data_IF_092854760807
#
_entry.id   IF_092854760807
#
_cell.length_a   1.000
_cell.length_b   1.000
_cell.length_c   1.000
_cell.angle_alpha   90.00
_cell.angle_beta   90.00
_cell.angle_gamma   90.00
#
_symmetry.space_group_name_H-M   'P 1'
#
loop_
_entity.id
_entity.type
_entity.pdbx_description
1 polymer ?
#
# COMPACT_ATOMS: atom_id res chain seq x y z
N UNK A 1 46.81 -34.81 2.78
CA UNK A 1 45.11 -35.35 2.25
C UNK A 1 44.58 -34.34 2.20
N UNK A 2 44.01 -33.54 1.64
CA UNK A 2 43.34 -32.00 1.86
C UNK A 2 42.22 -32.38 1.48
N UNK A 3 40.63 -32.71 2.47
CA UNK A 3 39.79 -32.72 1.57
C UNK A 3 39.03 -31.10 1.67
N UNK A 4 38.91 -31.03 0.20
CA UNK A 4 38.05 -29.99 -0.14
C UNK A 4 36.75 -30.20 0.08
N UNK A 5 36.16 -29.37 0.89
CA UNK A 5 34.50 -29.90 0.97
C UNK A 5 33.88 -29.26 -0.37
N UNK A 6 33.52 -29.64 -0.74
CA UNK A 6 32.87 -28.97 -2.27
C UNK A 6 31.33 -28.86 -1.68
N UNK A 7 31.68 -27.39 -0.64
CA UNK A 7 30.09 -26.76 -0.83
C UNK A 7 29.82 -26.19 -1.80
N UNK A 8 28.80 -27.54 -2.43
CA UNK A 8 28.03 -26.70 -3.56
C UNK A 8 27.05 -25.37 -3.21
N UNK A 9 27.50 -24.50 -3.70
CA UNK A 9 26.84 -23.05 -3.77
C UNK A 9 25.29 -23.87 -3.97
N UNK A 10 24.31 -23.17 -3.29
CA UNK A 10 22.94 -23.41 -3.53
C UNK A 10 22.63 -22.82 -4.62
N UNK A 11 21.87 -23.37 -5.50
CA UNK A 11 21.87 -22.53 -6.62
C UNK A 11 20.48 -21.85 -6.15
N UNK A 12 20.36 -20.38 -6.82
CA UNK A 12 19.52 -18.93 -5.73
C UNK A 12 18.21 -19.25 -6.97
N UNK A 13 17.43 -19.20 -5.83
CA UNK A 13 15.84 -19.09 -7.28
C UNK A 13 15.20 -17.63 -7.75
N UNK A 14 15.68 -17.79 -8.82
CA UNK A 14 15.39 -16.97 -9.84
C UNK A 14 13.99 -16.02 -9.58
N UNK A 15 13.81 -15.32 -9.21
CA UNK A 15 11.82 -14.91 -9.34
C UNK A 15 12.07 -13.46 -10.28
N UNK A 16 10.92 -13.81 -10.78
CA UNK A 16 10.66 -12.69 -11.81
C UNK A 16 9.23 -12.16 -11.60
N UNK A 17 9.61 -10.88 -10.84
CA UNK A 17 7.80 -10.00 -10.83
C UNK A 17 7.36 -9.69 -11.60
N UNK A 18 6.49 -9.50 -12.44
CA UNK A 18 5.82 -9.26 -13.52
C UNK A 18 4.55 -7.72 -13.06
N UNK A 19 4.70 -6.99 -13.64
CA UNK A 19 3.85 -5.62 -13.16
C UNK A 19 3.32 -4.70 -14.25
N UNK A 20 2.45 -4.26 -14.37
CA UNK A 20 1.57 -3.32 -15.57
C UNK A 20 2.49 -2.09 -15.77
N UNK A 21 2.65 -1.59 -14.57
CA UNK A 21 2.91 0.42 -15.44
C UNK A 21 4.48 0.08 -14.12
N UNK A 22 5.40 1.30 -14.49
CA UNK A 22 6.39 1.27 -13.90
C UNK A 22 6.05 3.12 -12.96
N UNK A 23 4.83 2.84 -12.59
CA UNK A 23 4.52 4.35 -11.78
C UNK A 23 4.02 3.86 -10.17
N UNK A 24 4.40 4.68 -9.37
CA UNK A 24 4.69 4.13 -7.70
C UNK A 24 3.22 4.35 -7.38
N UNK A 25 2.61 2.70 -7.36
CA UNK A 25 1.67 2.93 -6.71
C UNK A 25 1.12 1.70 -6.08
N UNK A 26 0.37 1.28 -5.25
CA UNK A 26 0.27 0.05 -4.26
C UNK A 26 1.00 -0.73 -4.49
N UNK A 27 0.87 -1.45 -5.61
CA UNK A 27 0.68 -2.64 -6.14
C UNK A 27 2.93 -2.84 -6.59
N UNK A 28 3.03 -1.60 -6.59
CA UNK A 28 4.72 -1.35 -6.94
C UNK A 28 5.01 -0.98 -5.97
N UNK A 29 4.82 -0.23 -5.14
CA UNK A 29 5.49 -0.31 -3.66
C UNK A 29 5.23 -1.62 -3.16
N UNK A 30 4.77 -2.06 -3.23
CA UNK A 30 4.61 -4.06 -2.77
C UNK A 30 5.65 -4.63 -3.23
N UNK A 31 6.15 -4.60 -4.85
CA UNK A 31 6.63 -5.55 -5.32
C UNK A 31 8.12 -4.92 -5.19
N UNK A 32 8.87 -3.35 -4.68
CA UNK A 32 9.60 -2.58 -4.34
C UNK A 32 9.87 -3.10 -3.12
N UNK A 33 9.22 -3.19 -2.14
CA UNK A 33 9.62 -3.76 -0.83
C UNK A 33 9.98 -5.14 -0.67
N UNK A 34 9.38 -5.89 -1.48
CA UNK A 34 9.88 -7.24 -1.28
C UNK A 34 10.94 -7.42 -2.09
N UNK A 35 11.13 -7.04 -3.08
CA UNK A 35 12.21 -6.89 -3.92
C UNK A 35 13.68 -6.62 -3.26
N UNK A 36 13.40 -5.70 -2.07
CA UNK A 36 14.53 -4.98 -1.41
C UNK A 36 15.04 -6.02 -0.24
N UNK A 37 14.14 -6.77 0.38
CA UNK A 37 13.92 -7.21 1.84
C UNK A 37 14.14 -8.84 1.24
N UNK A 38 14.29 -9.29 0.04
CA UNK A 38 14.27 -10.42 -0.14
C UNK A 38 15.48 -10.75 0.15
N UNK A 39 16.02 -11.76 1.04
CA UNK A 39 17.25 -12.62 0.89
C UNK A 39 18.37 -12.70 -0.27
N UNK A 40 19.23 -12.03 -0.59
CA UNK A 40 19.71 -12.38 -1.47
C UNK A 40 20.58 -13.26 -1.53
N UNK A 41 21.13 -14.57 -0.60
CA UNK A 41 21.59 -15.60 -0.47
C UNK A 41 20.92 -16.69 -1.59
N UNK A 42 19.41 -16.49 -1.09
CA UNK A 42 18.24 -17.42 -1.40
C UNK A 42 17.70 -16.95 -2.88
N UNK A 43 17.64 -15.65 -3.49
CA UNK A 43 16.97 -15.64 -4.17
C UNK A 43 17.49 -14.41 -4.83
N UNK A 44 17.46 -14.45 -6.27
CA UNK A 44 17.35 -13.47 -7.15
C UNK A 44 16.21 -12.85 -8.20
N UNK A 45 15.83 -11.70 -7.39
CA UNK A 45 14.93 -10.89 -8.27
C UNK A 45 15.09 -10.10 -9.53
N UNK A 46 14.36 -10.26 -10.03
CA UNK A 46 14.14 -9.81 -11.63
C UNK A 46 12.34 -8.72 -11.66
N UNK A 47 12.67 -7.77 -12.78
CA UNK A 47 11.50 -7.22 -12.90
C UNK A 47 10.96 -6.93 -14.34
N UNK A 48 10.06 -7.55 -14.58
CA UNK A 48 9.36 -6.91 -16.11
C UNK A 48 8.15 -6.20 -15.91
N UNK A 49 7.98 -4.83 -16.86
CA UNK A 49 6.76 -4.89 -17.14
C UNK A 49 6.18 -4.32 -18.64
N UNK A 50 5.63 -3.24 -18.65
CA UNK A 50 4.88 -3.22 -20.05
C UNK A 50 4.21 -2.16 -20.35
N UNK A 51 3.87 -1.07 -19.28
CA UNK A 51 4.29 0.89 -19.83
C UNK A 51 5.06 1.22 -19.45
N UNK A 52 5.18 2.80 -20.41
CA UNK A 52 6.75 3.42 -19.25
C UNK A 52 7.94 2.96 -19.53
N UNK A 53 8.62 3.12 -20.83
CA UNK A 53 9.64 2.56 -20.90
C UNK A 53 11.11 2.93 -19.80
N UNK A 54 10.75 4.50 -19.04
CA UNK A 54 11.59 4.72 -18.32
C UNK A 54 11.33 4.13 -16.97
N UNK A 55 12.33 3.40 -16.08
CA UNK A 55 11.75 2.68 -15.10
C UNK A 55 12.28 3.87 -14.13
N UNK A 56 11.42 3.51 -12.48
CA UNK A 56 11.48 4.82 -11.66
C UNK A 56 12.74 4.40 -11.01
N UNK A 57 13.59 6.00 -10.27
CA UNK A 57 15.01 5.83 -9.81
C UNK A 57 15.14 4.38 -8.51
N UNK A 58 13.70 4.66 -7.87
CA UNK A 58 13.67 3.58 -6.66
C UNK A 58 13.51 2.29 -7.43
N UNK A 59 13.38 1.96 -8.62
CA UNK A 59 13.53 0.70 -9.20
C UNK A 59 15.26 0.15 -9.54
N UNK A 60 15.61 1.22 -10.25
CA UNK A 60 17.22 1.30 -10.38
C UNK A 60 18.42 0.90 -9.17
N UNK A 61 17.56 1.96 -8.16
CA UNK A 61 18.62 1.46 -6.68
C UNK A 61 18.48 0.34 -6.32
N UNK A 62 17.61 -0.36 -7.03
CA UNK A 62 17.45 -1.89 -6.31
C UNK A 62 18.85 -3.31 -6.53
N UNK A 63 19.47 -2.29 -7.97
CA UNK A 63 20.41 -3.42 -8.67
C UNK A 63 20.01 -5.06 -9.09
N UNK A 64 18.93 -4.63 -9.78
CA UNK A 64 18.25 -5.33 -10.05
C UNK A 64 17.97 -5.97 -11.89
N UNK A 65 17.83 -6.76 -12.55
CA UNK A 65 17.98 -6.86 -13.88
C UNK A 65 16.21 -6.61 -14.21
N UNK A 66 16.32 -5.29 -14.69
CA UNK A 66 15.00 -4.98 -15.25
C UNK A 66 14.71 -4.94 -16.73
N UNK A 67 13.37 -5.32 -16.90
CA UNK A 67 13.02 -5.80 -18.46
C UNK A 67 11.57 -4.87 -18.61
N UNK A 68 11.94 -3.89 -19.60
CA UNK A 68 10.72 -2.98 -20.28
C UNK A 68 9.97 -4.27 -21.81
N UNK A 69 8.93 -4.63 -21.52
CA UNK A 69 8.56 -5.05 -22.62
C UNK A 69 7.08 -4.16 -23.40
N UNK A 70 7.65 -3.13 -24.28
CA UNK A 70 6.51 -2.75 -24.84
C UNK A 70 4.88 -3.21 -25.34
N UNK A 71 3.98 -2.44 -24.94
CA UNK A 71 2.82 -3.26 -25.29
C UNK A 71 2.02 -2.53 -26.36
N UNK A 72 1.28 -2.54 -27.11
CA UNK A 72 0.77 -1.69 -28.02
C UNK A 72 -0.53 -1.97 -28.58
N UNK A 73 -0.88 -3.07 -28.68
CA UNK A 73 -2.13 -3.59 -28.82
C UNK A 73 -2.88 -3.99 -27.68
N UNK A 74 -4.21 -4.32 -27.84
CA UNK A 74 -4.82 -4.47 -26.46
C UNK A 74 -4.47 -6.32 -26.31
N UNK A 75 -4.73 -6.89 -26.90
CA UNK A 75 -3.90 -8.16 -26.63
C UNK A 75 -2.66 -8.65 -28.27
N UNK A 76 -1.93 -8.06 -27.26
CA UNK A 76 0.03 -8.26 -28.03
C UNK A 76 0.40 -9.61 -27.58
N UNK A 77 0.46 -10.51 -28.66
CA UNK A 77 1.11 -11.90 -28.50
C UNK A 77 2.85 -12.19 -28.83
N UNK A 78 3.37 -10.73 -28.77
CA UNK A 78 4.69 -10.57 -29.13
C UNK A 78 5.04 -10.15 -27.50
N UNK A 79 4.28 -9.52 -27.07
CA UNK A 79 4.59 -9.25 -25.26
C UNK A 79 4.85 -10.99 -24.27
N UNK A 80 4.37 -11.92 -25.00
CA UNK A 80 4.22 -13.24 -24.69
C UNK A 80 5.31 -14.00 -25.07
N UNK A 81 5.71 -14.00 -26.03
CA UNK A 81 6.92 -14.32 -26.74
C UNK A 81 8.56 -13.95 -26.08
N UNK A 82 8.28 -12.38 -26.20
CA UNK A 82 10.02 -11.81 -25.19
C UNK A 82 9.62 -12.28 -23.90
N UNK A 83 8.33 -12.34 -23.02
CA UNK A 83 8.31 -12.58 -21.49
C UNK A 83 8.64 -14.04 -21.37
N UNK A 84 8.05 -15.33 -22.58
CA UNK A 84 8.80 -16.58 -22.49
C UNK A 84 10.39 -16.60 -22.99
N UNK A 85 10.94 -15.52 -23.35
CA UNK A 85 12.14 -15.53 -23.66
C UNK A 85 13.05 -15.46 -22.55
N UNK A 86 12.58 -13.94 -21.88
CA UNK A 86 12.86 -13.62 -20.59
C UNK A 86 13.06 -14.59 -19.68
N UNK A 87 11.89 -15.19 -19.69
CA UNK A 87 12.02 -16.03 -18.51
C UNK A 87 13.03 -17.51 -18.88
N UNK A 88 13.35 -17.81 -20.02
CA UNK A 88 13.61 -19.01 -20.58
C UNK A 88 15.99 -18.32 -20.13
N UNK A 89 15.82 -17.23 -20.84
CA UNK A 89 17.04 -16.98 -20.53
C UNK A 89 17.90 -16.58 -19.24
N UNK A 90 16.99 -15.91 -18.74
CA UNK A 90 17.34 -16.17 -16.94
C UNK A 90 17.17 -17.21 -16.08
N UNK A 91 16.45 -17.77 -16.70
CA UNK A 91 16.42 -19.03 -15.90
C UNK A 91 15.26 -18.93 -14.60
N UNK A 92 14.63 -18.63 -14.50
CA UNK A 92 13.38 -17.96 -13.80
C UNK A 92 12.67 -18.89 -13.73
N UNK A 93 12.96 -19.22 -11.75
CA UNK A 93 12.16 -20.64 -11.34
C UNK A 93 10.63 -20.27 -11.25
N UNK A 94 10.50 -19.06 -10.57
CA UNK A 94 9.05 -18.44 -10.40
C UNK A 94 8.74 -17.07 -11.14
N UNK A 95 7.54 -16.71 -11.26
CA UNK A 95 7.12 -15.68 -11.74
C UNK A 95 5.68 -15.59 -11.29
N UNK A 96 6.19 -14.08 -9.89
CA UNK A 96 4.62 -13.23 -9.54
C UNK A 96 4.11 -12.25 -10.34
N UNK A 97 3.38 -12.68 -10.95
CA UNK A 97 2.30 -12.08 -11.61
C UNK A 97 1.72 -11.12 -10.74
N UNK A 98 1.59 -9.65 -11.21
CA UNK A 98 0.49 -8.30 -10.35
C UNK A 98 -0.41 -7.91 -11.41
N UNK A 99 -1.78 -7.90 -11.06
CA UNK A 99 -2.94 -7.99 -11.92
C UNK A 99 -3.01 -8.88 -12.94
N UNK A 100 -4.61 -8.88 -13.18
CA UNK A 100 -4.81 -10.40 -14.16
C UNK A 100 -3.93 -10.15 -15.72
N UNK A 101 -3.54 -8.98 -15.74
CA UNK A 101 -3.06 -8.66 -17.31
C UNK A 101 -1.47 -8.96 -17.41
N UNK A 102 -1.06 -9.27 -16.26
CA UNK A 102 0.19 -9.50 -16.33
C UNK A 102 -0.25 -11.28 -16.12
N UNK A 103 -0.81 -11.84 -15.23
CA UNK A 103 -1.46 -13.43 -15.09
C UNK A 103 -1.29 -14.07 -16.72
N UNK A 104 -2.08 -13.50 -17.21
CA UNK A 104 -2.68 -13.60 -19.11
C UNK A 104 -1.11 -13.84 -19.96
N UNK A 105 -0.56 -12.79 -19.89
CA UNK A 105 1.35 -12.76 -20.38
C UNK A 105 2.01 -13.82 -19.79
N UNK A 106 2.31 -13.82 -18.49
CA UNK A 106 2.94 -14.80 -18.27
C UNK A 106 2.36 -16.43 -18.13
N UNK A 107 1.42 -16.40 -18.36
CA UNK A 107 1.03 -17.93 -18.45
C UNK A 107 1.78 -18.73 -19.45
N UNK A 108 1.86 -17.96 -20.60
CA UNK A 108 2.45 -18.81 -21.36
C UNK A 108 3.89 -18.88 -21.58
N UNK A 109 4.70 -17.84 -20.81
CA UNK A 109 6.58 -18.17 -20.88
C UNK A 109 6.16 -19.28 -19.87
N UNK A 110 5.43 -19.43 -18.93
CA UNK A 110 5.56 -20.19 -17.51
C UNK A 110 5.03 -21.57 -17.82
N UNK A 111 4.23 -21.88 -17.96
CA UNK A 111 3.46 -22.97 -18.39
C UNK A 111 3.31 -23.54 -19.44
N UNK A 112 3.12 -23.35 -20.04
CA UNK A 112 3.03 -24.27 -21.99
C UNK A 112 5.23 -23.72 -22.09
N UNK A 113 5.85 -23.15 -22.07
CA UNK A 113 7.16 -23.03 -22.15
C UNK A 113 8.22 -23.59 -21.53
N UNK A 114 8.16 -22.99 -20.27
CA UNK A 114 9.36 -23.03 -19.10
C UNK A 114 9.26 -23.74 -18.28
N UNK A 115 7.88 -24.12 -17.78
CA UNK A 115 7.85 -24.93 -16.72
C UNK A 115 7.97 -24.40 -15.84
N UNK A 116 8.04 -23.10 -15.40
CA UNK A 116 8.45 -22.04 -14.24
C UNK A 116 7.09 -22.57 -13.15
N UNK A 117 7.52 -22.11 -12.27
CA UNK A 117 6.38 -21.41 -10.82
C UNK A 117 5.31 -20.53 -11.12
N UNK A 118 3.88 -20.16 -11.46
CA UNK A 118 3.41 -19.03 -11.53
C UNK A 118 2.77 -18.62 -10.16
N UNK A 119 2.88 -17.44 -9.53
CA UNK A 119 1.96 -17.16 -8.54
C UNK A 119 1.33 -15.90 -9.16
N UNK A 120 0.09 -15.65 -9.19
CA UNK A 120 -1.08 -14.57 -9.21
C UNK A 120 -1.07 -13.58 -8.44
N UNK A 121 -0.86 -12.27 -7.95
CA UNK A 121 -0.80 -11.71 -6.99
C UNK A 121 -2.08 -10.57 -7.14
N UNK A 122 -3.05 -10.42 -7.10
CA UNK A 122 -4.42 -9.42 -7.12
C UNK A 122 -4.18 -8.28 -5.58
N UNK A 123 -4.53 -7.36 -6.58
CA UNK A 123 -4.52 -5.94 -5.57
C UNK A 123 -5.96 -5.01 -5.38
N UNK A 124 -6.64 -5.62 -6.08
CA UNK A 124 -8.20 -4.64 -5.89
C UNK A 124 -9.35 -5.22 -6.65
N UNK A 125 -10.55 -5.51 -5.69
CA UNK A 125 -11.78 -6.47 -6.28
C UNK A 125 -12.53 -5.71 -7.30
N UNK A 126 -11.99 -4.47 -7.51
CA UNK A 126 -12.63 -4.01 -8.89
C UNK A 126 -12.46 -4.32 -10.37
N UNK A 127 -10.96 -5.00 -10.22
CA UNK A 127 -9.94 -5.14 -11.20
C UNK A 127 -11.14 -6.51 -11.27
N UNK A 128 -11.26 -7.26 -10.28
CA UNK A 128 -11.82 -8.86 -10.43
C UNK A 128 -13.11 -8.57 -10.84
N UNK A 129 -14.34 -7.55 -10.48
CA UNK A 129 -14.91 -7.45 -10.90
C UNK A 129 -15.33 -7.26 -12.41
N UNK A 130 -14.79 -6.66 -12.77
CA UNK A 130 -14.61 -6.11 -14.28
C UNK A 130 -13.98 -6.70 -15.45
N UNK A 131 -13.01 -8.38 -14.68
CA UNK A 131 -13.06 -9.56 -15.39
C UNK A 131 -14.68 -9.98 -15.86
N UNK A 132 -15.04 -10.01 -17.31
CA UNK A 132 -16.10 -10.01 -17.69
C UNK A 132 -16.38 -11.04 -19.41
N UNK A 133 -17.54 -11.69 -19.22
CA UNK A 133 -17.35 -12.51 -20.53
C UNK A 133 -16.35 -13.45 -21.09
N UNK A 134 -15.87 -13.66 -22.27
CA UNK A 134 -14.98 -14.69 -22.27
C UNK A 134 -13.52 -14.25 -21.18
N UNK A 135 -13.47 -13.32 -21.33
CA UNK A 135 -12.05 -12.80 -20.12
C UNK A 135 -12.27 -13.50 -18.75
N UNK A 136 -13.39 -13.84 -18.28
CA UNK A 136 -13.67 -14.08 -16.93
C UNK A 136 -13.84 -16.04 -17.14
N UNK A 137 -14.12 -16.42 -18.58
CA UNK A 137 -14.02 -17.92 -18.69
C UNK A 137 -12.09 -18.39 -18.82
N UNK A 138 -11.47 -17.40 -19.68
CA UNK A 138 -9.98 -17.34 -19.48
C UNK A 138 -9.79 -17.78 -18.35
N UNK A 139 -9.69 -16.56 -17.53
CA UNK A 139 -9.19 -16.81 -16.15
C UNK A 139 -9.73 -17.80 -15.40
N UNK A 140 -10.78 -18.11 -15.66
CA UNK A 140 -10.97 -19.58 -14.34
C UNK A 140 -10.22 -20.51 -15.29
N UNK A 141 -9.75 -20.76 -16.31
CA UNK A 141 -8.78 -21.57 -17.29
C UNK A 141 -7.74 -22.03 -16.50
N UNK A 142 -6.86 -20.02 -17.12
CA UNK A 142 -5.54 -20.26 -16.47
C UNK A 142 -5.03 -20.30 -14.99
N UNK A 143 -6.02 -19.99 -14.10
CA UNK A 143 -5.89 -19.32 -12.87
C UNK A 143 -5.72 -21.04 -12.16
N UNK A 144 -6.46 -22.01 -12.98
CA UNK A 144 -6.92 -23.56 -12.56
C UNK A 144 -5.11 -24.46 -12.44
N UNK A 145 -4.37 -23.50 -13.55
CA UNK A 145 -3.12 -24.19 -13.64
C UNK A 145 -1.92 -23.29 -13.37
N UNK A 146 -2.10 -22.19 -12.91
CA UNK A 146 -1.43 -20.88 -11.51
C UNK A 146 -0.85 -21.98 -10.37
N UNK A 147 0.58 -22.09 -9.83
CA UNK A 147 0.60 -22.45 -8.68
C UNK A 147 0.15 -22.20 -7.29
N UNK A 148 -0.32 -20.93 -7.10
CA UNK A 148 -0.53 -19.80 -6.31
C UNK A 148 -1.74 -18.42 -6.34
N UNK A 149 -2.70 -18.40 -5.71
CA UNK A 149 -3.23 -17.00 -5.83
C UNK A 149 -3.26 -16.25 -4.81
N UNK A 150 -2.98 -15.41 -4.84
CA UNK A 150 -2.84 -14.52 -3.56
C UNK A 150 -3.95 -13.03 -3.85
N UNK A 151 -4.47 -13.28 -2.68
CA UNK A 151 -5.16 -11.83 -2.65
C UNK A 151 -5.15 -10.63 -1.55
N UNK A 152 -4.29 -9.84 -1.86
CA UNK A 152 -3.63 -8.44 -0.89
C UNK A 152 -4.52 -8.75 0.72
N UNK A 153 -5.72 -8.72 0.42
CA UNK A 153 -6.67 -8.85 1.33
C UNK A 153 -8.01 -9.79 1.36
N UNK A 154 -8.53 -10.30 2.37
CA UNK A 154 -9.85 -10.84 2.84
C UNK A 154 -10.52 -11.11 1.77
N UNK A 155 -11.10 -9.65 1.42
CA UNK A 155 -11.86 -9.35 0.39
C UNK A 155 -11.32 -9.52 -0.96
N UNK A 156 -10.21 -8.99 -1.11
CA UNK A 156 -9.94 -9.47 -1.86
C UNK A 156 -9.71 -11.14 -3.00
N UNK A 157 -9.45 -12.00 -1.52
CA UNK A 157 -9.56 -13.46 -1.54
C UNK A 157 -10.85 -14.04 -2.10
N UNK A 158 -11.62 -13.72 -1.31
CA UNK A 158 -12.86 -14.03 -1.43
C UNK A 158 -13.51 -13.34 -2.53
N UNK A 159 -13.55 -11.76 -3.38
CA UNK A 159 -14.09 -11.92 -4.23
C UNK A 159 -13.34 -12.99 -6.02
N UNK A 160 -11.35 -12.90 -5.35
CA UNK A 160 -11.25 -13.93 -6.38
C UNK A 160 -11.83 -15.41 -6.11
N UNK A 161 -11.99 -15.84 -5.22
CA UNK A 161 -12.58 -17.23 -5.05
C UNK A 161 -13.48 -17.54 -5.44
N UNK A 162 -15.02 -16.42 -5.17
CA UNK A 162 -16.12 -16.43 -5.97
C UNK A 162 -16.14 -16.09 -7.36
N UNK A 163 -16.19 -15.12 -7.76
CA UNK A 163 -15.46 -14.65 -9.24
C UNK A 163 -14.99 -16.00 -10.15
N UNK A 164 -13.63 -16.73 -9.50
CA UNK A 164 -13.12 -17.76 -10.13
C UNK A 164 -13.44 -18.90 -9.87
N UNK A 165 -13.81 -19.02 -9.15
CA UNK A 165 -15.17 -20.26 -8.31
C UNK A 165 -13.34 -21.21 -7.80
N UNK A 166 -12.31 -20.85 -7.29
CA UNK A 166 -10.94 -21.36 -7.04
C UNK A 166 -11.46 -22.39 -5.90
N UNK A 167 -10.97 -23.26 -5.87
CA UNK A 167 -10.77 -24.52 -4.32
C UNK A 167 -10.07 -23.22 -3.25
N UNK A 168 -10.29 -23.48 -1.97
CA UNK A 168 -9.36 -22.92 -0.78
C UNK A 168 -7.92 -23.32 -0.71
N UNK A 169 -7.80 -24.46 -1.15
CA UNK A 169 -6.14 -24.69 -1.04
C UNK A 169 -5.62 -23.99 -2.08
N UNK A 170 -5.95 -23.45 -2.84
CA UNK A 170 -5.32 -22.85 -4.08
C UNK A 170 -4.69 -21.25 -4.03
N UNK A 171 -5.80 -20.36 -2.75
CA UNK A 171 -5.55 -19.17 -2.63
C UNK A 171 -5.72 -18.51 -1.38
N UNK A 172 -4.26 -17.98 -1.18
CA UNK A 172 -4.37 -17.57 0.20
C UNK A 172 -4.66 -16.03 0.58
N UNK A 173 -4.49 -15.45 1.45
CA UNK A 173 -4.33 -14.03 1.67
C UNK A 173 -3.51 -13.66 2.36
N UNK A 174 -2.37 -12.81 1.81
CA UNK A 174 -0.97 -11.75 2.17
C UNK A 174 -0.99 -10.80 2.66
N UNK A 175 -1.70 -10.36 3.37
CA UNK A 175 -1.92 -8.65 3.80
C UNK A 175 -0.47 -8.01 3.54
N UNK A 176 -0.76 -7.04 3.25
CA UNK A 176 0.37 -5.97 2.68
C UNK A 176 0.62 -5.42 3.84
N UNK A 177 1.59 -5.33 4.12
CA UNK A 177 2.33 -4.97 5.39
C UNK A 177 3.05 -3.78 5.33
N UNK A 178 4.24 -3.19 6.76
CA UNK A 178 4.55 -1.92 6.53
C UNK A 178 5.44 -2.51 7.30
N UNK A 179 6.52 -1.51 6.88
CA UNK A 179 7.38 -1.65 7.56
C UNK A 179 7.78 -0.80 8.81
N UNK A 180 7.82 -1.83 9.95
CA UNK A 180 7.31 -1.41 11.49
C UNK A 180 8.83 -0.97 11.99
N UNK A 181 9.93 -0.95 11.59
CA UNK A 181 11.21 -0.36 11.86
C UNK A 181 11.45 1.09 11.21
N UNK A 182 10.95 1.25 10.04
CA UNK A 182 11.25 2.90 9.60
C UNK A 182 9.92 3.39 9.95
N UNK A 183 8.92 3.08 10.15
CA UNK A 183 7.58 3.55 10.92
C UNK A 183 7.56 3.29 12.70
N UNK A 184 8.31 4.22 13.38
CA UNK A 184 8.91 3.68 14.66
C UNK A 184 8.04 5.23 15.79
N UNK A 185 7.92 4.76 16.85
CA UNK A 185 7.42 5.75 17.78
C UNK A 185 8.80 7.23 17.75
N UNK A 186 8.20 7.68 18.03
CA UNK A 186 9.66 9.33 18.46
C UNK A 186 9.60 9.22 19.40
N UNK A 187 11.04 9.15 20.13
CA UNK A 187 11.98 9.45 20.98
C UNK A 187 10.99 10.87 21.20
N UNK A 188 11.19 11.89 21.09
CA UNK A 188 10.73 13.04 20.90
C UNK A 188 10.24 13.78 19.60
N UNK A 189 8.96 14.21 19.86
CA UNK A 189 8.33 14.40 19.04
C UNK A 189 8.34 16.07 18.66
N UNK A 190 8.68 16.69 19.62
CA UNK A 190 9.43 18.10 19.24
C UNK A 190 9.97 18.40 18.05
N UNK A 191 11.09 17.79 18.18
CA UNK A 191 12.07 17.98 16.86
C UNK A 191 11.78 17.48 15.62
N UNK A 192 10.64 16.87 15.44
CA UNK A 192 9.63 16.61 14.23
C UNK A 192 8.89 17.91 13.86
N UNK A 193 8.07 18.23 14.85
CA UNK A 193 6.95 19.52 14.80
C UNK A 193 8.30 20.44 14.43
N UNK A 194 9.37 20.97 15.05
CA UNK A 194 10.31 21.92 14.59
C UNK A 194 10.49 21.86 12.83
N UNK A 195 10.88 20.35 12.50
CA UNK A 195 11.37 20.27 11.17
C UNK A 195 10.23 20.82 10.03
N UNK A 196 8.86 20.59 10.58
CA UNK A 196 8.06 20.68 9.68
C UNK A 196 7.07 22.65 9.87
N UNK A 197 8.79 23.75 10.75
CA UNK A 197 7.50 24.67 11.00
C UNK A 197 6.88 25.17 11.75
N UNK A 198 6.57 23.74 12.52
CA UNK A 198 5.20 24.02 14.04
C UNK A 198 6.11 24.32 15.14
N UNK A 199 5.51 24.76 15.94
CA UNK A 199 5.43 25.46 17.54
C UNK A 199 5.72 23.82 18.47
N UNK A 200 6.34 24.18 19.53
CA UNK A 200 6.85 22.45 20.34
C UNK A 200 5.34 22.35 20.85
N UNK A 201 4.30 23.18 21.66
CA UNK A 201 3.09 23.01 21.88
C UNK A 201 2.00 23.10 21.20
N UNK A 202 2.45 23.25 19.75
CA UNK A 202 1.10 22.86 18.68
C UNK A 202 0.66 21.16 18.69
N UNK A 203 -0.58 21.47 19.11
CA UNK A 203 -1.07 20.38 18.63
C UNK A 203 -1.39 19.46 17.32
N UNK A 204 -0.51 18.84 16.58
CA UNK A 204 -1.10 18.52 15.45
C UNK A 204 -1.83 17.35 14.64
N UNK A 205 -2.88 17.14 14.14
CA UNK A 205 -3.49 16.18 13.20
C UNK A 205 -2.66 16.21 11.91
N UNK A 206 -2.97 14.57 11.39
CA UNK A 206 -2.35 14.60 10.45
C UNK A 206 -3.52 13.76 9.76
N UNK A 207 -2.99 14.13 8.01
CA UNK A 207 -3.84 13.34 6.67
C UNK A 207 -2.85 12.57 5.84
N UNK A 208 -2.58 11.45 5.94
CA UNK A 208 -1.68 10.99 4.31
C UNK A 208 -2.42 10.41 3.37
N UNK A 209 -3.37 11.11 1.94
CA UNK A 209 -3.54 10.51 1.31
C UNK A 209 -3.82 11.72 0.12
N UNK A 210 -3.66 10.42 -1.46
CA UNK A 210 -4.00 11.58 -2.29
C UNK A 210 -4.98 12.70 -2.49
N UNK A 211 -5.17 13.87 -3.27
CA UNK A 211 -5.79 15.01 -2.72
C UNK A 211 -7.00 14.17 -3.82
N UNK A 212 -7.95 13.60 -3.97
CA UNK A 212 -8.90 13.00 -4.73
C UNK A 212 -10.33 12.87 -3.68
N UNK A 213 -11.00 12.91 -4.55
CA UNK A 213 -12.64 13.62 -3.43
C UNK A 213 -13.04 12.54 -2.96
N UNK A 214 -12.54 11.02 -3.17
CA UNK A 214 -12.90 9.93 -2.68
C UNK A 214 -11.99 9.76 -0.91
N UNK A 215 -10.90 10.97 -0.92
CA UNK A 215 -10.37 10.86 0.27
C UNK A 215 -11.04 11.59 1.36
N UNK A 216 -12.26 12.42 0.91
CA UNK A 216 -12.63 13.65 1.70
C UNK A 216 -12.40 14.08 2.68
N UNK A 217 -11.30 15.05 2.14
CA UNK A 217 -10.27 15.86 3.13
C UNK A 217 -11.14 16.53 3.32
N UNK A 218 -12.45 18.14 2.10
CA UNK A 218 -13.41 18.94 3.74
C UNK A 218 -13.67 18.45 4.27
N UNK A 219 -14.24 16.95 4.77
CA UNK A 219 -14.75 16.49 5.47
C UNK A 219 -13.76 16.83 7.17
N UNK A 220 -13.00 16.43 6.94
CA UNK A 220 -11.91 16.53 8.45
C UNK A 220 -11.73 18.34 8.41
N UNK A 221 -11.34 18.65 7.18
CA UNK A 221 -11.11 20.25 7.16
C UNK A 221 -12.66 21.10 8.10
N UNK A 222 -13.58 20.88 7.93
CA UNK A 222 -14.90 21.13 8.58
C UNK A 222 -14.51 20.81 9.60
N UNK A 223 -14.57 20.03 10.42
CA UNK A 223 -14.27 19.46 11.66
C UNK A 223 -13.15 20.01 12.56
N UNK A 224 -11.84 20.11 11.46
CA UNK A 224 -10.73 20.83 12.14
C UNK A 224 -11.26 22.34 12.13
N UNK A 225 -11.55 22.81 11.15
CA UNK A 225 -12.62 25.16 11.65
C UNK A 225 -13.23 24.89 12.76
N UNK A 226 -14.03 24.05 13.14
CA UNK A 226 -14.87 24.10 14.24
C UNK A 226 -13.79 23.95 16.01
N UNK A 227 -12.71 22.93 15.69
CA UNK A 227 -12.19 22.90 16.93
C UNK A 227 -11.22 23.78 16.91
N UNK A 228 -10.60 24.38 15.81
CA UNK A 228 -9.79 25.63 15.47
C UNK A 228 -10.01 26.82 16.18
N UNK A 229 -11.33 27.02 16.54
CA UNK A 229 -11.97 28.01 17.16
C UNK A 229 -12.11 27.74 18.45
N UNK A 230 -11.49 26.95 19.36
CA UNK A 230 -11.51 26.92 20.59
C UNK A 230 -10.29 26.60 20.80
N UNK A 231 -9.11 25.72 20.10
CA UNK A 231 -7.62 25.27 20.36
C UNK A 231 -6.44 26.34 19.46
N UNK A 232 -6.39 27.77 19.94
CA UNK A 232 -5.48 28.46 19.05
C UNK A 232 -4.30 27.69 18.65
N UNK A 233 -3.60 26.63 19.24
CA UNK A 233 -1.98 25.84 19.06
C UNK A 233 -2.28 24.40 18.05
N UNK A 234 -4.03 24.40 17.53
CA UNK A 234 -4.34 23.30 16.72
C UNK A 234 -3.88 23.62 15.71
N UNK A 235 -3.35 22.10 15.33
CA UNK A 235 -2.87 22.10 13.21
C UNK A 235 -2.89 21.19 12.69
N UNK A 236 -3.01 21.18 11.28
CA UNK A 236 -3.46 20.11 10.62
C UNK A 236 -2.34 20.26 9.58
N UNK A 237 -1.70 18.52 9.63
CA UNK A 237 -0.63 18.37 8.52
C UNK A 237 -2.17 17.64 7.17
N UNK A 238 -2.03 18.36 5.99
CA UNK A 238 -2.44 17.02 4.99
C UNK A 238 -0.93 17.29 3.78
N UNK A 239 -1.10 15.87 4.08
CA UNK A 239 0.20 15.32 3.00
C UNK A 239 -0.44 14.26 1.66
N UNK A 240 -0.01 14.54 0.43
CA UNK A 240 -0.49 13.86 -0.76
C UNK A 240 -0.64 14.89 -1.64
N UNK A 241 -0.83 14.84 -2.67
CA UNK A 241 -0.79 15.19 -4.21
C UNK A 241 -2.31 15.35 -5.03
N UNK A 242 -2.70 16.27 -5.57
CA UNK A 242 -3.55 15.90 -6.93
C UNK A 242 -2.76 15.53 -8.04
N UNK A 243 -3.45 14.84 -8.95
CA UNK A 243 -3.10 14.79 -10.19
C UNK A 243 -3.35 15.71 -11.26
N UNK A 244 -2.20 15.83 -12.19
CA UNK A 244 -2.57 16.49 -13.17
C UNK A 244 -3.75 16.18 -14.08
N UNK A 245 -4.32 17.45 -14.02
CA UNK A 245 -6.06 16.81 -14.78
C UNK A 245 -6.63 16.49 -14.40
N UNK A 246 -6.80 16.43 -12.64
CA UNK A 246 -8.30 15.99 -11.82
C UNK A 246 -8.96 16.58 -12.52
N UNK A 247 -10.06 15.82 -13.39
CA UNK A 247 -11.09 16.25 -13.83
C UNK A 247 -12.41 16.52 -12.73
N UNK A 248 -12.03 16.29 -11.30
CA UNK A 248 -13.28 16.27 -9.93
C UNK A 248 -12.15 17.31 -9.35
N UNK A 249 -11.04 18.51 -9.88
CA UNK A 249 -10.45 19.74 -9.18
C UNK A 249 -10.61 19.25 -7.42
N UNK A 250 -9.80 18.45 -7.14
CA UNK A 250 -10.51 18.03 -5.20
C UNK A 250 -9.05 18.85 -4.77
N UNK A 251 -8.09 18.99 -5.47
CA UNK A 251 -6.68 20.10 -4.78
C UNK A 251 -7.23 21.40 -4.63
N UNK A 252 -8.26 22.11 -5.85
CA UNK A 252 -8.22 23.39 -5.68
C UNK A 252 -9.18 23.65 -4.95
N UNK A 253 -10.31 22.49 -4.36
CA UNK A 253 -11.53 22.71 -3.68
C UNK A 253 -10.63 22.91 -2.37
N UNK A 254 -9.90 21.98 -1.77
CA UNK A 254 -9.02 21.99 -0.55
C UNK A 254 -8.33 23.07 -0.54
N UNK A 255 -7.68 23.40 -1.53
CA UNK A 255 -7.39 24.75 -1.02
C UNK A 255 -7.68 25.85 -1.20
N UNK A 256 -8.94 25.94 -1.69
CA UNK A 256 -10.45 27.32 -1.48
C UNK A 256 -10.92 27.28 -0.32
N UNK A 257 -11.22 26.21 0.21
CA UNK A 257 -11.66 26.05 1.43
C UNK A 257 -10.46 26.22 2.58
N UNK A 258 -9.38 26.01 2.42
CA UNK A 258 -8.49 26.83 3.55
C UNK A 258 -8.52 27.69 3.50
N UNK A 259 -8.14 28.75 2.17
CA UNK A 259 -8.35 30.37 1.73
C UNK A 259 -9.57 30.99 2.05
N UNK A 260 -10.99 30.23 2.32
CA UNK A 260 -12.04 30.89 2.23
C UNK A 260 -12.43 30.92 4.01
N UNK A 261 -12.21 30.10 4.75
CA UNK A 261 -12.25 29.61 6.03
C UNK A 261 -11.00 30.12 6.70
N UNK A 262 -9.94 31.17 6.24
CA UNK A 262 -8.80 31.78 7.49
C UNK A 262 -7.57 30.64 7.77
N UNK A 263 -7.70 29.40 7.10
CA UNK A 263 -6.80 28.20 7.95
C UNK A 263 -5.78 27.93 7.21
N UNK A 264 -4.86 29.11 6.33
CA UNK A 264 -3.91 29.00 5.63
C UNK A 264 -2.55 29.07 6.83
N UNK A 265 -2.76 29.44 8.16
CA UNK A 265 -1.47 29.53 8.57
C UNK A 265 -1.51 28.44 9.59
N UNK A 266 -2.85 27.07 9.73
CA UNK A 266 -3.25 26.09 10.70
C UNK A 266 -3.27 24.95 9.98
N UNK A 267 -3.55 24.69 8.75
CA UNK A 267 -3.93 23.83 7.94
C UNK A 267 -3.23 23.64 7.18
N UNK A 268 -1.71 23.25 6.74
CA UNK A 268 -0.79 23.16 5.90
C UNK A 268 -0.76 21.97 5.05
N UNK A 269 -0.89 22.39 3.94
CA UNK A 269 -0.36 21.21 2.54
C UNK A 269 0.71 21.19 2.34
N UNK A 270 1.41 19.73 2.25
CA UNK A 270 2.97 19.51 2.05
C UNK A 270 3.09 19.39 1.27
N UNK A 271 1.77 18.61 0.24
CA UNK A 271 2.21 17.92 -0.76
C UNK A 271 2.90 16.67 -1.14
N UNK A 272 3.06 16.40 -1.67
CA UNK A 272 4.03 14.40 -1.85
C UNK A 272 4.83 14.74 -1.64
N UNK A 273 5.38 13.77 -0.52
CA UNK A 273 6.39 13.55 0.57
C UNK A 273 7.03 12.37 0.67
N UNK A 274 8.07 11.69 0.47
CA UNK A 274 9.01 11.08 0.73
C UNK A 274 9.38 10.80 2.16
N UNK A 275 9.08 11.73 3.47
CA UNK A 275 9.38 11.83 4.28
C UNK A 275 8.78 11.28 5.43
N UNK A 276 7.46 10.47 5.23
CA UNK A 276 6.42 10.37 5.44
C UNK A 276 6.63 9.77 7.03
N UNK A 277 7.73 8.80 7.04
CA UNK A 277 7.74 8.07 8.57
C UNK A 277 8.24 9.54 9.25
N UNK A 278 8.78 10.86 9.28
CA UNK A 278 9.03 11.70 10.07
C UNK A 278 8.29 12.56 9.92
N UNK A 279 7.14 12.93 9.43
CA UNK A 279 5.90 13.86 9.30
C UNK A 279 5.16 12.67 10.40
N UNK A 280 4.76 11.91 10.17
CA UNK A 280 4.26 10.90 11.30
C UNK A 280 4.40 10.65 12.31
N UNK A 281 5.82 11.35 13.10
CA UNK A 281 6.26 11.26 14.28
C UNK A 281 5.79 12.66 14.73
N UNK A 282 5.98 13.52 14.11
CA UNK A 282 4.93 15.08 14.30
C UNK A 282 3.61 15.40 14.50
N UNK A 283 2.81 13.94 14.55
CA UNK A 283 1.67 13.99 14.97
C UNK A 283 1.17 13.73 16.17
N UNK A 284 -0.11 14.43 16.54
CA UNK A 284 -0.65 13.72 17.94
C UNK A 284 -1.85 12.66 17.54
N UNK A 285 -2.32 13.23 16.50
CA UNK A 285 -3.71 12.12 16.21
C UNK A 285 -3.26 11.95 15.05
N UNK A 286 -3.95 10.81 14.11
CA UNK A 286 -4.14 10.56 12.72
C UNK A 286 -5.42 10.34 11.99
N UNK A 287 -6.01 11.22 11.63
CA UNK A 287 -6.99 10.89 10.66
C UNK A 287 -7.18 10.53 8.95
N UNK A 288 -8.25 9.49 9.18
CA UNK A 288 -8.23 8.94 7.50
C UNK A 288 -9.78 8.92 7.49
N UNK A 289 -10.61 10.18 6.34
CA UNK A 289 -11.73 10.82 6.18
C UNK A 289 -12.35 9.79 4.72
N UNK A 290 -11.27 9.05 4.38
CA UNK A 290 -11.30 8.63 3.17
C UNK A 290 -13.63 7.86 2.77
N UNK A 291 -14.22 7.80 1.74
CA UNK A 291 -15.37 7.50 1.39
C UNK A 291 -14.84 5.83 1.27
N UNK A 292 -14.03 5.22 0.50
CA UNK A 292 -13.92 3.96 0.76
C UNK A 292 -12.36 3.69 1.16
N UNK A 293 -11.85 2.66 0.93
CA UNK A 293 -10.42 2.01 1.30
C UNK A 293 -10.47 0.41 0.81
N UNK A 294 -9.21 0.06 0.21
CA UNK A 294 -9.28 -1.71 0.20
C UNK A 294 -8.62 -1.93 1.32
N UNK A 295 -6.78 -1.53 1.32
CA UNK A 295 -6.44 -1.62 2.65
C UNK A 295 -5.92 -0.40 3.01
N UNK A 296 -5.87 0.51 4.00
CA UNK A 296 -5.36 2.21 4.50
C UNK A 296 -3.83 1.71 4.84
N UNK A 297 -2.97 1.84 3.87
CA UNK A 297 -2.06 1.62 4.10
C UNK A 297 -1.26 2.57 4.92
N UNK A 298 -1.50 4.11 5.06
CA UNK A 298 -1.31 5.36 5.58
C UNK A 298 -1.70 5.25 6.87
N UNK A 299 -2.95 4.29 7.69
CA UNK A 299 -3.26 4.63 8.36
C UNK A 299 -2.55 3.33 9.27
N UNK A 300 -2.16 1.84 8.35
CA UNK A 300 -1.72 1.46 9.14
C UNK A 300 -0.33 2.34 9.53
N UNK A 301 0.67 2.70 8.93
CA UNK A 301 1.23 3.41 8.88
C UNK A 301 1.44 4.63 9.89
N UNK A 302 0.42 4.86 10.39
CA UNK A 302 -0.18 6.05 11.70
C UNK A 302 0.46 5.05 12.43
N UNK A 303 -0.19 3.76 12.29
CA UNK A 303 -0.18 2.59 13.74
C UNK A 303 0.77 2.33 14.23
N UNK A 304 1.52 2.25 13.07
CA UNK A 304 3.28 1.58 13.31
C UNK A 304 4.05 2.91 14.34
N UNK A 305 3.73 4.08 13.96
CA UNK A 305 4.48 4.84 14.63
C UNK A 305 4.02 5.17 16.02
N UNK A 306 2.50 4.41 16.60
CA UNK A 306 2.36 4.27 17.79
C UNK A 306 1.15 5.56 17.95
N UNK A 307 0.54 5.81 16.76
CA UNK A 307 -0.67 7.52 16.75
C UNK A 307 -1.82 6.94 17.27
N UNK A 308 -3.02 7.42 17.95
CA UNK A 308 -3.90 7.32 17.69
C UNK A 308 -4.99 7.42 16.52
N UNK A 309 -5.94 6.82 16.37
CA UNK A 309 -6.68 6.69 14.90
C UNK A 309 -7.64 7.29 15.33
N UNK A 310 -8.17 7.78 13.68
CA UNK A 310 -9.62 8.57 13.62
C UNK A 310 -9.74 7.72 12.16
N UNK A 311 -11.13 7.26 11.51
CA UNK A 311 -11.33 7.10 10.60
C UNK A 311 -12.29 6.93 10.32
N UNK A 312 -13.04 7.15 8.92
CA UNK A 312 -14.66 6.80 8.83
C UNK A 312 -14.59 5.72 8.89
N UNK A 313 -16.25 5.20 9.43
CA UNK A 313 -16.82 3.64 9.22
C UNK A 313 -17.06 3.23 7.78
N UNK A 314 -16.00 2.99 7.14
CA UNK A 314 -16.49 2.54 5.52
C UNK A 314 -15.38 1.18 5.52
N UNK A 315 -15.78 0.59 4.43
CA UNK A 315 -15.30 -0.48 4.23
C UNK A 315 -13.35 -0.41 3.93
N UNK A 316 -12.60 -1.35 4.62
CA UNK A 316 -11.07 -1.45 4.62
C UNK A 316 -10.61 -0.27 5.99
N UNK A 317 -11.21 0.87 6.18
CA UNK A 317 -10.81 1.45 7.50
C UNK A 317 -11.21 0.68 8.51
N UNK A 318 -12.73 0.23 9.14
CA UNK A 318 -12.85 -0.48 9.74
C UNK A 318 -12.29 -1.92 10.15
N UNK A 319 -12.08 -2.67 8.86
CA UNK A 319 -11.28 -3.87 9.14
C UNK A 319 -9.84 -3.36 10.21
N UNK A 320 -8.99 -2.09 10.23
CA UNK A 320 -8.32 -1.76 10.52
C UNK A 320 -7.89 -1.18 12.37
N UNK A 321 -9.12 -0.60 12.48
CA UNK A 321 -9.47 0.58 13.84
C UNK A 321 -10.51 -0.41 14.26
N UNK A 322 -10.36 -0.55 15.87
CA UNK A 322 -10.68 -1.41 16.93
C UNK A 322 -11.11 -0.32 17.57
N UNK A 323 -13.19 0.29 17.81
CA UNK A 323 -13.05 1.19 18.22
C UNK A 323 -12.99 1.27 19.59
N UNK A 324 -12.59 2.16 20.59
CA UNK A 324 -12.12 2.17 22.06
C UNK A 324 -10.95 1.80 22.10
N UNK A 325 -10.09 1.33 21.49
CA UNK A 325 -9.26 0.13 21.34
C UNK A 325 -7.57 0.75 21.02
N UNK A 326 -7.74 1.40 19.75
CA UNK A 326 -6.80 1.91 18.92
C UNK A 326 -7.33 3.30 18.37
N UNK A 327 -8.66 3.58 18.66
CA UNK A 327 -9.09 4.86 18.07
C UNK A 327 -10.40 4.94 17.64
N UNK A 328 -11.21 5.62 16.93
CA UNK A 328 -12.95 6.17 16.71
C UNK A 328 -12.63 5.70 15.22
N UNK A 329 -14.00 4.92 15.00
CA UNK A 329 -14.91 4.99 13.58
C UNK A 329 -15.89 6.27 13.78
N UNK A 330 -16.12 6.91 12.77
CA UNK A 330 -17.33 8.28 12.70
C UNK A 330 -18.39 7.93 11.07
N UNK A 331 -19.24 7.74 11.10
CA UNK A 331 -19.96 8.00 10.20
C UNK A 331 -19.84 9.10 9.44
N UNK A 332 -19.65 8.60 7.67
CA UNK A 332 -18.97 9.36 6.46
C UNK A 332 -20.50 10.55 6.95
N UNK A 333 -19.33 11.85 6.73
CA UNK A 333 -19.90 12.77 6.62
C UNK A 333 -21.11 13.05 7.89
N UNK A 334 -20.64 12.29 9.07
CA UNK A 334 -20.74 12.92 10.06
C UNK A 334 -20.20 13.79 11.16
N UNK A 335 -20.27 14.89 10.75
CA UNK A 335 -19.16 16.33 11.29
C UNK A 335 -18.92 16.46 12.77
N UNK A 336 -20.43 16.12 13.57
CA UNK A 336 -20.58 16.65 14.85
C UNK A 336 -19.90 15.42 15.65
N UNK A 337 -20.02 14.10 15.17
CA UNK A 337 -19.05 12.58 15.79
C UNK A 337 -17.69 12.71 15.28
N UNK A 338 -17.49 13.24 14.33
CA UNK A 338 -15.86 13.39 13.84
C UNK A 338 -15.49 14.49 14.80
N UNK A 339 -15.97 15.44 15.27
CA UNK A 339 -15.28 16.61 16.51
C UNK A 339 -15.50 15.96 17.78
N UNK A 340 -16.70 15.11 17.91
CA UNK A 340 -16.28 14.51 19.63
C UNK A 340 -15.41 13.81 19.49
N UNK A 341 -14.75 12.69 18.46
CA UNK A 341 -13.83 12.19 18.60
C UNK A 341 -12.52 12.45 18.46
N UNK A 342 -12.03 13.61 17.44
CA UNK A 342 -11.28 14.23 18.39
C UNK A 342 -11.25 15.04 19.48
N UNK A 343 -12.11 15.70 19.75
CA UNK A 343 -11.93 16.51 21.18
C UNK A 343 -11.88 15.78 22.43
N UNK A 344 -12.34 14.49 22.34
CA UNK A 344 -11.44 13.11 23.42
C UNK A 344 -10.35 13.21 22.96
N UNK A 345 -9.84 12.90 22.00
CA UNK A 345 -8.05 12.24 22.08
C UNK A 345 -7.64 14.13 22.27
N UNK A 346 -8.41 14.92 21.84
CA UNK A 346 -7.13 16.52 22.19
C UNK A 346 -7.45 16.45 23.56
N UNK A 347 -8.17 16.54 24.37
CA UNK A 347 -8.86 16.57 25.94
C UNK A 347 -7.54 15.63 26.90
N UNK A 348 -7.56 14.42 26.34
CA UNK A 348 -7.28 13.01 27.44
C UNK A 348 -5.84 12.85 26.58
N UNK A 349 -4.73 13.09 27.25
CA UNK A 349 -3.62 12.47 26.65
C UNK A 349 -3.25 10.70 27.48
N UNK A 350 -3.85 10.36 28.69
CA UNK A 350 -3.61 9.22 28.73
C UNK A 350 -4.49 8.31 27.48
N UNK A 351 -5.50 8.85 27.26
CA UNK A 351 -6.04 7.97 26.06
C UNK A 351 -5.69 7.98 24.84
N UNK A 352 -4.87 8.97 24.29
CA UNK A 352 -4.02 9.09 23.35
C UNK A 352 -3.06 7.93 23.49
N UNK A 353 -2.15 7.76 24.68
CA UNK A 353 -1.17 7.19 25.09
C UNK A 353 -1.41 5.34 25.16
N UNK A 354 -2.64 5.31 25.40
CA UNK A 354 -3.53 4.31 25.25
C UNK A 354 -3.42 3.56 24.18
N UNK A 355 -4.66 4.42 23.36
CA UNK A 355 -5.12 4.12 21.99
C UNK A 355 -4.05 3.77 20.91
N UNK A 356 -2.64 4.78 20.99
CA UNK A 356 -1.62 4.93 20.48
C UNK A 356 -0.50 3.55 20.73
N UNK A 357 -0.57 3.26 21.85
CA UNK A 357 0.06 1.69 21.84
C UNK A 357 -0.47 0.66 21.39
N UNK A 358 -1.80 0.41 21.43
CA UNK A 358 -2.62 -0.51 20.75
C UNK A 358 -2.42 -0.74 19.38
N UNK A 359 -3.02 0.53 18.85
CA UNK A 359 -2.21 0.74 17.43
C UNK A 359 -0.84 0.38 17.15
N UNK A 360 0.07 0.39 17.80
CA UNK A 360 1.18 -0.37 17.15
C UNK A 360 1.41 -1.53 17.54
N UNK A 361 0.81 -2.68 18.79
CA UNK A 361 0.68 -3.72 19.05
C UNK A 361 0.30 -4.34 17.63
N UNK A 362 -1.26 -3.58 17.47
CA UNK A 362 -1.84 -4.35 16.24
C UNK A 362 -1.28 -4.54 15.21
N UNK A 363 -0.45 -2.63 14.82
CA UNK A 363 0.04 -2.99 13.42
C UNK A 363 1.13 -3.93 13.24
N UNK A 364 2.30 -4.13 14.12
CA UNK A 364 3.15 -4.95 14.45
C UNK A 364 2.36 -6.39 14.24
N UNK A 365 1.21 -6.99 15.06
CA UNK A 365 0.89 -8.26 15.22
C UNK A 365 0.19 -8.81 13.40
N UNK A 366 -0.55 -8.06 13.08
CA UNK A 366 -1.18 -8.23 11.74
C UNK A 366 -0.70 -7.50 10.39
N UNK A 367 0.49 -6.46 10.61
CA UNK A 367 0.78 -6.11 9.33
C UNK A 367 1.92 -5.83 9.04
N UNK A 368 2.83 -6.53 10.00
CA UNK A 368 4.47 -6.12 9.71
C UNK A 368 4.96 -6.47 8.77
N UNK A 369 5.79 -5.93 7.87
CA UNK A 369 6.26 -6.67 6.68
C UNK A 369 6.57 -7.48 6.64
N UNK A 370 7.55 -7.93 7.66
CA UNK A 370 8.37 -9.45 8.10
C UNK A 370 7.35 -10.45 7.15
N UNK A 371 6.08 -10.38 7.75
CA UNK A 371 4.67 -11.37 7.59
C UNK A 371 5.03 -11.63 6.21
N UNK A 372 4.26 -10.57 5.49
CA UNK A 372 4.08 -10.40 4.41
C UNK A 372 5.27 -11.28 3.61
N UNK A 373 6.80 -10.58 3.68
CA UNK A 373 7.62 -11.04 3.12
C UNK A 373 7.94 -12.72 3.08
N UNK A 374 7.89 -12.97 4.63
CA UNK A 374 7.95 -14.58 5.06
C UNK A 374 7.14 -15.45 4.34
N UNK A 375 5.92 -14.96 3.91
CA UNK A 375 4.68 -15.81 3.41
C UNK A 375 5.26 -15.91 1.59
N UNK A 376 5.27 -14.56 1.06
CA UNK A 376 5.60 -14.75 0.07
C UNK A 376 7.17 -15.70 -0.31
N UNK A 377 7.97 -15.78 0.49
CA UNK A 377 9.50 -16.62 0.41
C UNK A 377 8.76 -17.97 -0.06
N UNK A 378 7.88 -18.32 1.27
CA UNK A 378 7.29 -19.57 1.00
C UNK A 378 6.53 -20.38 0.05
N UNK A 379 5.82 -19.10 -0.03
CA UNK A 379 5.32 -19.59 -1.87
C UNK A 379 6.62 -19.42 -3.06
N UNK A 380 7.79 -18.64 -2.63
CA UNK A 380 8.58 -18.95 -3.99
C UNK A 380 9.80 -19.99 -3.89
N UNK A 381 9.37 -20.12 -2.39
CA UNK A 381 10.23 -21.98 -2.52
C UNK A 381 9.20 -23.09 -2.67
#
# INVERSE_FOLDING_TARGET
MIFMDNMKEKRKINVLFVIIHMEMGGSEHLVWDLIRNLDRSVFRPHVAWFYQEKPLQEFLDLDVPLFFIPKINRLDLSVMGELSGIIKDNEINVVNAHHYLSLVYSFYGCKLKNRSKLIYTEHSEWEVQAISGKWLFVGRRLLRYTDAVVGISSKVTKCLQDTFRLPGNKICTIVNGVDCTMFSVAHNTEQYKIKYGLERDDFVLGIVANLKKNKNHIFLLKAFQKLRQRNNNLKLLIIGQGFKGDPEGSEEDIRNFITSAGLESSALLLGGRTDVPDILKALDIFCLTSCKEGLPISLIEAMATGLPVIGTNVEGIQDVIIPHSNGYLVELNDEEQLVQALESLIEDSSLRHEFGGMSRQLAYQNYAFENCLRQYQSLFL
#
